data_IF_989180158259
#
_entry.id   IF_989180158259
#
_cell.length_a   1.000
_cell.length_b   1.000
_cell.length_c   1.000
_cell.angle_alpha   90.00
_cell.angle_beta   90.00
_cell.angle_gamma   90.00
#
_symmetry.space_group_name_H-M   'P 1'
#
loop_
_entity.id
_entity.type
_entity.pdbx_description
1 polymer ?
#
# COMPACT_ATOMS: atom_id res chain seq x y z
N UNK A 1 62.26 25.19 -5.10
CA UNK A 1 61.27 24.27 -4.77
C UNK A 1 59.44 25.03 -3.97
N UNK A 2 58.92 24.34 -4.97
CA UNK A 2 57.51 25.23 -4.03
C UNK A 2 56.60 24.06 -4.03
N UNK A 3 56.56 23.56 -2.70
CA UNK A 3 55.25 22.29 -2.92
C UNK A 3 53.83 22.56 -3.13
N UNK A 4 53.32 22.05 -4.07
CA UNK A 4 52.06 22.30 -4.17
C UNK A 4 51.30 21.72 -3.17
N UNK A 5 50.54 21.70 -2.17
CA UNK A 5 49.42 20.82 -1.22
C UNK A 5 48.05 20.92 -1.82
N UNK A 6 48.21 19.40 -2.74
CA UNK A 6 46.49 19.30 -3.10
C UNK A 6 46.06 18.84 -1.94
N UNK A 7 44.82 19.63 -1.50
CA UNK A 7 43.73 19.46 -0.70
C UNK A 7 42.70 18.74 -1.32
N UNK A 8 42.90 17.30 -1.45
CA UNK A 8 41.77 16.32 -1.82
C UNK A 8 40.24 16.52 -0.83
N UNK A 9 39.67 17.16 -1.15
CA UNK A 9 38.50 16.94 -0.27
C UNK A 9 37.59 15.57 -0.87
N UNK A 10 37.38 14.75 0.67
CA UNK A 10 36.37 13.64 0.37
C UNK A 10 35.24 14.40 1.29
N UNK A 11 34.48 14.97 0.25
CA UNK A 11 33.29 14.80 0.32
C UNK A 11 32.39 13.26 0.50
N UNK A 12 32.16 12.96 1.88
CA UNK A 12 32.08 11.58 2.31
C UNK A 12 29.91 12.00 1.81
N UNK A 13 29.67 11.27 0.87
CA UNK A 13 28.00 11.57 0.85
C UNK A 13 27.61 10.04 1.52
N UNK A 14 27.42 10.27 2.42
CA UNK A 14 26.47 9.91 3.37
C UNK A 14 25.18 9.34 2.72
N UNK A 15 24.73 8.21 1.87
CA UNK A 15 23.59 7.98 2.03
C UNK A 15 23.09 7.18 2.56
N UNK A 16 22.72 7.55 3.86
CA UNK A 16 21.72 6.75 5.20
C UNK A 16 20.65 6.61 4.81
N UNK A 17 20.78 5.44 3.69
CA UNK A 17 19.05 5.07 3.44
C UNK A 17 18.75 3.72 3.18
N UNK A 18 18.71 3.58 4.75
CA UNK A 18 18.53 1.90 5.49
C UNK A 18 17.79 2.48 6.96
N UNK A 19 16.47 2.93 6.72
CA UNK A 19 15.29 1.94 7.46
C UNK A 19 13.76 2.93 6.55
N UNK A 20 12.96 1.88 6.69
CA UNK A 20 12.42 0.52 6.60
C UNK A 20 13.42 -0.24 5.81
N UNK A 21 13.36 -1.50 5.99
CA UNK A 21 14.15 -2.92 6.21
C UNK A 21 14.79 -3.31 4.94
N UNK A 22 13.45 -2.12 3.60
CA UNK A 22 14.56 -2.41 2.55
C UNK A 22 14.96 -0.96 1.78
N UNK A 23 14.81 0.32 2.77
CA UNK A 23 15.03 1.49 2.38
C UNK A 23 14.26 2.08 1.28
N UNK A 24 14.60 2.93 0.22
CA UNK A 24 12.86 3.52 -0.36
C UNK A 24 12.82 2.22 -1.65
N UNK A 25 11.63 2.02 -1.64
CA UNK A 25 11.23 0.72 -2.71
C UNK A 25 11.10 1.62 -3.69
N UNK A 26 11.30 1.05 -4.89
CA UNK A 26 11.00 1.19 -6.52
C UNK A 26 10.14 -0.03 -7.29
N UNK A 27 9.58 0.26 -7.86
CA UNK A 27 8.83 -0.71 -9.22
C UNK A 27 9.77 -0.82 -10.32
N UNK A 28 10.08 -1.86 -11.04
CA UNK A 28 10.91 -2.36 -12.31
C UNK A 28 9.86 -3.53 -12.91
N UNK A 29 9.23 -2.99 -13.53
CA UNK A 29 8.21 -3.98 -14.67
C UNK A 29 7.17 -4.96 -13.51
N UNK A 30 7.36 -5.99 -13.14
CA UNK A 30 6.74 -6.77 -12.44
C UNK A 30 6.92 -6.57 -10.90
N UNK A 31 8.57 -6.50 -10.41
CA UNK A 31 8.78 -5.93 -9.11
C UNK A 31 9.05 -4.85 -8.40
N UNK A 32 8.31 -5.14 -7.22
CA UNK A 32 9.27 -4.25 -6.22
C UNK A 32 10.54 -4.13 -5.46
N UNK A 33 11.23 -3.72 -5.76
CA UNK A 33 12.83 -3.84 -5.43
C UNK A 33 13.00 -2.58 -4.38
N UNK A 34 13.84 -3.22 -3.63
CA UNK A 34 14.48 -1.87 -2.22
C UNK A 34 15.95 -1.43 -2.99
N UNK A 35 16.27 -0.08 -2.07
CA UNK A 35 17.31 0.48 -2.41
C UNK A 35 18.48 0.12 -2.58
N UNK A 36 18.95 -1.75 -2.82
CA UNK A 36 20.18 -2.22 -2.95
C UNK A 36 19.32 -3.00 -4.43
N UNK A 37 18.76 -2.59 -4.89
CA UNK A 37 18.00 -2.68 -6.27
C UNK A 37 17.46 -4.91 -6.13
N UNK A 38 17.29 -5.26 -4.97
CA UNK A 38 17.04 -6.76 -4.88
C UNK A 38 15.52 -6.79 -4.48
N UNK A 39 14.61 -7.62 -4.73
CA UNK A 39 13.31 -7.77 -4.68
C UNK A 39 13.18 -7.62 -3.25
N UNK A 40 11.92 -6.67 -2.84
CA UNK A 40 11.59 -6.33 -1.36
C UNK A 40 10.11 -7.12 -1.68
N UNK A 41 9.99 -7.56 0.03
CA UNK A 41 8.67 -8.62 -0.19
C UNK A 41 8.09 -7.89 1.61
N UNK A 42 7.32 -7.17 1.60
CA UNK A 42 6.34 -6.63 2.57
C UNK A 42 5.43 -7.78 3.30
N UNK A 43 5.38 -8.03 4.27
CA UNK A 43 4.57 -9.14 5.51
C UNK A 43 4.52 -8.44 6.11
N UNK A 44 3.08 -8.29 6.52
CA UNK A 44 2.79 -7.12 7.60
C UNK A 44 0.91 -7.87 7.56
N UNK A 45 0.33 -6.67 8.46
CA UNK A 45 -0.98 -7.14 9.09
C UNK A 45 -1.57 -5.43 8.64
N UNK A 46 -2.79 -5.43 7.79
CA UNK A 46 -3.77 -4.27 8.22
C UNK A 46 -4.62 -4.08 9.25
N UNK A 47 -4.45 -3.42 9.88
CA UNK A 47 -5.47 -2.96 10.51
C UNK A 47 -7.16 -2.89 9.99
N UNK A 48 -7.80 -2.79 11.06
CA UNK A 48 -9.51 -2.99 10.58
C UNK A 48 -9.82 -1.79 10.68
N UNK A 49 -10.93 -1.18 9.86
CA UNK A 49 -11.67 0.15 9.31
C UNK A 49 -11.40 1.02 10.72
N UNK A 50 -11.06 2.00 10.38
CA UNK A 50 -10.25 3.23 11.42
C UNK A 50 -11.30 4.15 12.20
N UNK A 51 -12.86 3.84 11.75
CA UNK A 51 -14.22 4.31 12.60
C UNK A 51 -14.92 3.46 13.33
N UNK A 52 -14.75 1.83 13.37
CA UNK A 52 -14.97 0.79 13.88
C UNK A 52 -14.93 1.05 15.02
N UNK A 53 -15.74 0.60 16.09
CA UNK A 53 -15.35 0.49 17.83
C UNK A 53 -13.99 -0.24 17.81
N UNK A 54 -14.15 -1.60 16.60
CA UNK A 54 -13.29 -2.66 17.11
C UNK A 54 -11.78 -2.17 16.36
N UNK A 55 -12.09 -1.57 15.45
CA UNK A 55 -10.65 -1.31 14.35
C UNK A 55 -9.69 -0.09 15.15
N UNK A 56 -10.71 0.90 15.86
CA UNK A 56 -9.54 2.01 15.98
C UNK A 56 -9.25 2.11 17.09
N UNK A 57 -9.11 1.36 18.16
CA UNK A 57 -8.73 0.94 19.55
C UNK A 57 -7.19 0.74 18.97
N UNK A 58 -6.74 -0.20 17.89
CA UNK A 58 -5.82 -0.38 17.34
C UNK A 58 -4.60 0.30 17.13
N UNK A 59 -5.17 1.61 16.59
CA UNK A 59 -4.36 3.11 16.03
C UNK A 59 -3.44 3.13 16.75
N UNK A 60 -2.43 2.89 16.98
CA UNK A 60 -1.58 3.40 18.41
C UNK A 60 -0.13 2.46 18.16
N UNK A 61 0.92 3.27 18.92
CA UNK A 61 2.62 2.55 18.53
C UNK A 61 2.22 1.27 19.56
N UNK A 62 1.71 0.86 20.48
CA UNK A 62 1.89 -0.65 21.33
C UNK A 62 1.42 -1.45 20.37
N UNK A 63 0.46 -1.49 19.43
CA UNK A 63 0.12 -2.39 18.43
C UNK A 63 1.38 -2.65 17.43
N UNK A 64 1.72 -1.27 16.84
CA UNK A 64 2.64 -1.72 16.02
C UNK A 64 3.86 -2.05 16.38
N UNK A 65 4.64 -1.93 17.58
CA UNK A 65 5.64 -2.95 18.67
C UNK A 65 4.87 -4.26 18.33
N UNK A 66 3.91 -4.55 18.76
CA UNK A 66 3.47 -5.92 18.91
C UNK A 66 3.77 -6.18 17.22
N UNK A 67 2.96 -6.19 16.24
CA UNK A 67 3.10 -6.61 15.05
C UNK A 67 4.58 -6.72 14.75
N UNK A 68 5.09 -5.46 15.11
CA UNK A 68 6.76 -5.89 14.47
C UNK A 68 7.66 -6.90 15.31
N UNK A 69 7.48 -6.88 16.85
CA UNK A 69 8.37 -7.56 17.58
C UNK A 69 7.76 -8.87 17.76
N UNK A 70 6.78 -9.49 17.57
CA UNK A 70 6.44 -10.33 17.94
C UNK A 70 5.93 -11.56 17.14
N UNK A 71 5.30 -10.82 15.91
CA UNK A 71 4.52 -11.47 14.52
C UNK A 71 5.60 -10.92 13.28
N UNK A 72 7.06 -10.11 13.75
CA UNK A 72 7.95 -10.25 12.63
C UNK A 72 7.70 -9.10 11.14
N UNK A 73 6.13 -8.43 11.62
CA UNK A 73 5.93 -7.49 10.59
C UNK A 73 7.05 -6.35 10.23
N UNK A 74 7.19 -6.27 8.82
CA UNK A 74 8.01 -5.13 8.55
C UNK A 74 7.00 -4.26 7.76
N UNK A 75 5.99 -3.95 7.47
CA UNK A 75 4.52 -3.47 7.25
C UNK A 75 3.75 -3.38 7.89
N UNK A 76 3.02 -2.61 7.68
CA UNK A 76 1.27 -1.94 8.46
C UNK A 76 0.55 -1.23 8.02
N UNK A 77 -0.94 -1.63 7.08
CA UNK A 77 -1.72 -0.91 6.63
C UNK A 77 -2.79 -0.39 7.91
N UNK A 78 -3.05 0.87 7.33
CA UNK A 78 -3.69 1.63 8.68
C UNK A 78 -5.33 2.11 7.46
N UNK A 79 -6.14 1.11 7.33
CA UNK A 79 -7.47 1.41 6.75
C UNK A 79 -8.32 2.24 6.96
N UNK A 80 -8.38 3.36 6.35
CA UNK A 80 -8.89 4.78 6.85
C UNK A 80 -10.33 4.78 6.64
N UNK A 81 -11.48 4.36 7.13
CA UNK A 81 -13.01 4.49 6.80
C UNK A 81 -12.98 5.70 6.17
N UNK A 82 -13.89 5.82 5.37
CA UNK A 82 -14.04 7.05 4.47
C UNK A 82 -15.30 7.56 4.89
N UNK A 83 -16.34 6.87 4.49
CA UNK A 83 -17.85 6.83 4.86
C UNK A 83 -18.12 6.21 5.94
N UNK A 84 -19.44 6.36 6.45
CA UNK A 84 -19.89 6.16 7.11
C UNK A 84 -20.52 5.04 7.39
N UNK A 85 -20.67 4.39 6.13
CA UNK A 85 -21.83 2.94 5.67
C UNK A 85 -21.00 1.73 6.20
N UNK A 86 -20.01 2.10 5.92
CA UNK A 86 -18.67 0.58 6.41
C UNK A 86 -19.24 -0.13 7.95
N UNK A 87 -19.24 0.75 9.02
CA UNK A 87 -19.76 0.16 10.23
C UNK A 87 -20.85 1.07 10.78
N UNK A 88 -21.43 1.85 10.41
CA UNK A 88 -22.57 2.47 10.47
C UNK A 88 -22.39 3.96 12.03
N UNK A 89 -20.86 4.54 11.51
CA UNK A 89 -19.73 5.20 12.34
C UNK A 89 -19.25 6.50 11.53
N UNK A 90 -19.51 7.93 11.76
CA UNK A 90 -18.74 8.91 11.26
C UNK A 90 -17.65 8.36 10.45
N UNK A 91 -16.99 8.48 9.01
CA UNK A 91 -15.97 8.55 8.48
C UNK A 91 -14.92 9.61 8.34
N UNK A 92 -14.45 9.76 7.40
CA UNK A 92 -13.00 10.77 6.75
C UNK A 92 -14.02 11.88 6.72
N UNK A 93 -15.06 11.28 5.60
CA UNK A 93 -15.78 12.46 4.93
C UNK A 93 -16.73 13.37 5.58
N UNK A 94 -17.15 12.51 7.58
CA UNK A 94 -17.70 13.54 8.56
C UNK A 94 -16.92 14.20 9.57
N UNK A 95 -15.65 13.15 9.67
CA UNK A 95 -15.27 13.56 10.74
C UNK A 95 -13.28 13.62 10.26
N UNK A 96 -12.88 14.71 9.12
CA UNK A 96 -11.64 14.42 8.82
C UNK A 96 -10.15 14.44 9.67
N UNK A 97 -10.37 15.36 10.49
CA UNK A 97 -9.22 15.61 11.18
C UNK A 97 -9.48 14.18 12.45
N UNK A 98 -10.39 13.75 13.00
CA UNK A 98 -10.23 12.61 13.49
C UNK A 98 -9.42 11.48 12.42
N UNK A 99 -10.53 11.06 11.51
CA UNK A 99 -9.39 9.85 11.04
C UNK A 99 -8.39 9.75 10.77
N UNK A 100 -7.81 11.03 9.98
CA UNK A 100 -6.50 11.19 9.46
C UNK A 100 -5.33 11.10 10.84
N UNK A 101 -5.99 12.10 11.95
CA UNK A 101 -5.23 11.34 12.60
C UNK A 101 -4.92 10.10 13.24
N UNK A 102 -5.37 9.31 13.16
CA UNK A 102 -5.94 8.02 13.70
C UNK A 102 -4.93 7.63 12.72
N UNK A 103 -4.84 7.48 11.37
CA UNK A 103 -3.46 7.17 10.42
C UNK A 103 -2.13 7.65 10.61
N UNK A 104 -2.00 9.21 11.12
CA UNK A 104 -0.83 9.30 10.76
C UNK A 104 -0.36 8.87 12.30
N UNK A 105 -1.04 8.49 13.56
CA UNK A 105 -0.43 7.70 14.73
C UNK A 105 0.27 6.32 14.03
N UNK A 106 -0.65 5.99 12.92
CA UNK A 106 0.02 4.63 12.43
C UNK A 106 1.20 5.41 11.90
N UNK A 107 1.23 6.05 10.90
CA UNK A 107 2.36 6.66 10.27
C UNK A 107 3.74 6.68 11.09
N UNK A 108 3.43 7.51 11.44
CA UNK A 108 4.66 7.94 12.77
C UNK A 108 5.03 7.22 13.87
N UNK A 109 3.99 5.91 13.77
CA UNK A 109 4.88 4.88 14.80
C UNK A 109 5.19 4.33 14.07
N UNK A 110 5.11 4.05 12.62
CA UNK A 110 5.86 3.33 11.83
C UNK A 110 7.62 3.26 11.45
N UNK A 111 7.60 4.55 11.19
CA UNK A 111 8.42 5.26 10.94
C UNK A 111 9.91 5.21 12.02
N UNK A 112 9.02 5.45 13.22
CA UNK A 112 9.94 4.84 14.94
C UNK A 112 10.15 3.76 14.98
N UNK A 113 9.82 2.81 14.15
CA UNK A 113 9.44 1.43 14.30
C UNK A 113 10.28 1.06 13.19
N UNK A 114 10.59 1.74 12.24
CA UNK A 114 11.48 1.60 11.27
C UNK A 114 10.71 -0.15 10.31
N UNK A 115 9.15 0.44 10.31
CA UNK A 115 8.18 -0.43 9.36
C UNK A 115 7.59 0.50 8.06
N UNK A 116 7.28 -0.36 7.00
CA UNK A 116 6.17 0.77 5.99
C UNK A 116 4.97 0.78 6.44
N UNK A 117 4.25 1.98 6.03
CA UNK A 117 2.87 2.08 6.51
C UNK A 117 2.04 2.06 5.09
N UNK A 118 1.05 1.23 4.69
CA UNK A 118 0.08 1.74 3.15
C UNK A 118 -0.85 2.37 4.44
N UNK A 119 -1.17 3.51 3.91
CA UNK A 119 -1.70 4.76 4.00
C UNK A 119 -2.98 4.58 3.04
N UNK A 120 -4.42 4.02 3.50
CA UNK A 120 -4.97 3.56 2.74
C UNK A 120 -6.57 4.61 2.77
N UNK A 121 -6.94 4.70 1.76
CA UNK A 121 -7.91 5.46 1.70
C UNK A 121 -9.45 4.64 1.39
N UNK A 122 -9.80 3.79 2.39
CA UNK A 122 -10.78 2.80 2.46
C UNK A 122 -12.09 2.84 2.53
N UNK A 123 -12.44 2.64 0.78
CA UNK A 123 -13.56 2.69 -0.06
C UNK A 123 -14.03 1.85 -0.80
N UNK A 124 -14.98 1.87 -1.35
CA UNK A 124 -15.63 1.06 -2.71
C UNK A 124 -15.86 2.11 -4.01
N UNK A 125 -16.24 3.26 -3.31
CA UNK A 125 -16.45 4.70 -4.67
C UNK A 125 -15.59 6.06 -4.25
N UNK A 126 -14.44 5.62 -4.33
CA UNK A 126 -13.31 6.84 -3.67
C UNK A 126 -13.96 8.03 -4.87
N UNK A 127 -14.10 7.88 -6.15
CA UNK A 127 -14.66 8.74 -7.34
C UNK A 127 -15.50 9.47 -6.88
N UNK A 128 -16.42 9.79 -6.08
CA UNK A 128 -17.45 10.11 -5.25
C UNK A 128 -17.24 11.17 -4.48
N UNK A 129 -15.92 11.31 -3.71
CA UNK A 129 -14.78 11.41 -2.80
C UNK A 129 -14.18 11.90 -3.23
N UNK A 130 -13.33 12.38 -4.65
CA UNK A 130 -12.57 12.84 -5.35
C UNK A 130 -11.33 14.05 -4.31
N UNK A 131 -11.80 15.40 -4.46
CA UNK A 131 -11.74 16.49 -3.83
C UNK A 131 -11.01 15.88 -2.28
N UNK A 132 -11.97 15.10 -1.49
CA UNK A 132 -11.54 15.05 -0.27
C UNK A 132 -10.55 14.06 -0.09
N UNK A 133 -10.33 12.53 -1.00
CA UNK A 133 -9.05 12.58 -1.19
C UNK A 133 -7.69 13.07 -1.85
N UNK A 134 -7.79 13.92 -2.55
CA UNK A 134 -7.28 14.93 -2.73
C UNK A 134 -6.63 15.21 -1.69
N UNK A 135 -7.40 16.04 -0.71
CA UNK A 135 -6.90 17.09 0.47
C UNK A 135 -6.33 15.83 1.25
N UNK A 136 -6.81 14.66 1.51
CA UNK A 136 -6.42 13.53 2.44
C UNK A 136 -4.55 13.34 2.01
N UNK A 137 -4.04 12.97 0.65
CA UNK A 137 -2.85 12.34 0.46
C UNK A 137 -2.18 13.22 -0.37
N UNK A 138 -2.61 14.71 -0.01
CA UNK A 138 -1.97 16.00 -0.12
C UNK A 138 -1.34 16.33 1.08
N UNK A 139 -2.06 16.27 2.16
CA UNK A 139 -1.64 16.02 3.80
C UNK A 139 -0.41 14.96 4.09
N UNK A 140 -0.88 13.52 3.64
CA UNK A 140 0.52 13.23 3.78
C UNK A 140 1.46 12.52 2.42
N UNK A 141 1.36 13.26 1.36
CA UNK A 141 2.51 13.35 0.75
C UNK A 141 3.68 14.62 0.80
N UNK A 142 3.08 15.88 1.43
CA UNK A 142 3.59 16.81 1.90
C UNK A 142 4.60 17.07 3.20
N UNK A 143 4.05 16.15 4.17
CA UNK A 143 4.33 15.72 5.50
C UNK A 143 5.18 14.87 5.23
N UNK A 144 4.99 13.84 4.66
CA UNK A 144 5.44 12.13 4.70
C UNK A 144 6.18 12.13 3.57
N UNK A 145 6.48 12.52 2.66
CA UNK A 145 6.87 12.36 1.34
C UNK A 145 8.46 11.98 0.94
N UNK A 146 8.81 12.51 1.56
CA UNK A 146 10.54 12.09 2.03
C UNK A 146 10.80 10.99 2.72
N UNK A 147 9.58 10.75 3.81
CA UNK A 147 10.27 9.61 4.46
C UNK A 147 9.74 7.99 3.66
N UNK A 148 10.94 6.87 3.42
CA UNK A 148 10.99 6.19 2.53
C UNK A 148 9.66 5.28 3.54
N UNK A 149 9.13 4.90 4.07
CA UNK A 149 8.35 4.42 4.99
C UNK A 149 6.60 4.19 4.45
N UNK A 150 6.73 5.12 3.56
CA UNK A 150 4.84 5.75 3.39
C UNK A 150 4.80 4.79 1.85
N UNK A 151 4.22 4.02 1.40
CA UNK A 151 2.82 3.98 0.70
C UNK A 151 1.39 4.45 0.43
N UNK A 152 1.47 5.05 -0.63
CA UNK A 152 0.18 5.30 -0.91
C UNK A 152 -0.90 4.12 -1.48
N UNK A 153 -2.01 4.45 -0.84
CA UNK A 153 -3.54 3.03 -1.56
C UNK A 153 -4.51 4.09 -1.71
N UNK A 154 -5.00 4.70 -2.87
CA UNK A 154 -5.70 5.59 -3.33
C UNK A 154 -6.90 5.32 -2.95
N UNK A 155 -7.06 4.20 -3.72
CA UNK A 155 -8.46 3.43 -3.05
C UNK A 155 -8.35 1.91 -2.80
N UNK A 156 -9.08 1.90 -1.61
CA UNK A 156 -9.14 0.06 -1.68
C UNK A 156 -9.65 -0.85 -2.75
N UNK A 157 -10.99 -0.75 -2.57
CA UNK A 157 -11.83 -1.90 -3.69
C UNK A 157 -12.91 -1.15 -4.54
N UNK A 158 -12.16 -0.84 -5.75
CA UNK A 158 -13.20 0.07 -7.10
C UNK A 158 -14.40 -1.14 -7.10
N UNK A 159 -15.95 -0.81 -7.12
CA UNK A 159 -16.62 -1.16 -7.45
C UNK A 159 -17.33 -0.91 -8.98
N UNK A 160 -16.15 0.45 -9.36
CA UNK A 160 -16.83 1.04 -10.79
C UNK A 160 -15.69 -0.22 -12.12
N UNK A 161 -15.39 0.30 -13.19
CA UNK A 161 -15.10 -0.25 -14.10
C UNK A 161 -13.34 -0.19 -14.14
N UNK A 162 -12.37 -0.25 -14.89
CA UNK A 162 -11.41 0.04 -14.60
C UNK A 162 -11.16 1.66 -15.73
N UNK A 163 -11.77 1.75 -16.10
CA UNK A 163 -11.84 3.24 -16.90
C UNK A 163 -11.95 4.45 -15.76
N UNK A 164 -13.06 4.10 -15.15
CA UNK A 164 -13.46 5.62 -13.72
C UNK A 164 -12.27 5.41 -12.89
N UNK A 165 -12.16 3.82 -12.54
CA UNK A 165 -11.12 3.76 -11.50
C UNK A 165 -9.80 4.34 -11.79
N UNK A 166 -9.43 4.12 -13.01
CA UNK A 166 -7.68 4.99 -13.87
C UNK A 166 -8.10 6.40 -13.90
N UNK A 167 -9.30 6.86 -14.40
CA UNK A 167 -9.10 8.18 -14.18
C UNK A 167 -9.09 9.12 -12.94
N UNK A 168 -9.53 8.14 -11.61
CA UNK A 168 -9.13 8.44 -10.48
C UNK A 168 -8.01 8.57 -10.25
N UNK A 169 -7.57 7.44 -10.48
CA UNK A 169 -6.28 7.36 -10.06
C UNK A 169 -5.19 8.29 -10.42
N UNK A 170 -5.09 8.74 -11.68
CA UNK A 170 -4.38 9.49 -12.57
C UNK A 170 -4.14 10.85 -11.85
N UNK A 171 -5.43 10.86 -11.46
CA UNK A 171 -5.69 12.56 -11.25
C UNK A 171 -5.25 12.49 -8.90
N UNK A 172 -5.15 11.22 -8.36
CA UNK A 172 -4.65 10.94 -7.43
C UNK A 172 -3.16 10.87 -7.31
N UNK A 173 -2.55 10.22 -8.26
CA UNK A 173 -1.06 9.72 -8.64
C UNK A 173 -0.57 11.41 -8.89
N UNK A 174 -1.04 12.06 -9.70
CA UNK A 174 -0.56 13.54 -10.37
C UNK A 174 -0.61 14.36 -8.95
N UNK A 175 -1.63 14.16 -7.85
CA UNK A 175 -1.94 14.85 -6.65
C UNK A 175 -0.46 14.79 -5.24
N UNK A 176 -0.46 13.08 -5.35
CA UNK A 176 1.28 12.50 -4.47
C UNK A 176 2.49 13.35 -5.31
N UNK A 177 2.45 13.22 -6.52
CA UNK A 177 3.46 13.59 -6.98
C UNK A 177 3.73 14.86 -6.98
N UNK A 178 2.83 15.93 -6.52
CA UNK A 178 3.28 17.18 -6.63
C UNK A 178 4.58 17.06 -5.21
N UNK A 179 4.41 16.27 -4.35
CA UNK A 179 5.33 16.20 -3.27
C UNK A 179 5.75 15.80 -3.18
N UNK A 180 5.76 14.25 -3.13
CA UNK A 180 6.43 12.86 -3.10
C UNK A 180 6.85 12.23 -4.63
N UNK A 181 7.91 12.22 -4.77
CA UNK A 181 8.30 12.11 -6.17
C UNK A 181 9.24 10.38 -6.37
N UNK A 182 8.83 9.54 -5.58
CA UNK A 182 9.72 8.35 -5.28
C UNK A 182 8.57 7.33 -4.84
N UNK A 183 7.97 7.33 -3.30
CA UNK A 183 7.27 6.55 -2.62
C UNK A 183 6.54 5.58 -3.58
N UNK A 184 6.10 4.47 -3.40
CA UNK A 184 5.36 3.29 -4.19
C UNK A 184 3.72 3.67 -3.54
N UNK A 185 3.23 3.46 -4.92
CA UNK A 185 1.63 3.99 -4.75
C UNK A 185 1.07 2.68 -5.31
N UNK A 186 0.18 1.66 -4.67
CA UNK A 186 -0.45 0.53 -5.13
C UNK A 186 -1.91 1.21 -5.44
N UNK A 187 -2.29 0.82 -6.83
CA UNK A 187 -3.91 1.22 -7.20
C UNK A 187 -4.74 0.06 -7.43
N UNK A 188 -6.18 0.76 -6.54
CA UNK A 188 -7.16 -0.20 -6.45
C UNK A 188 -7.47 -0.74 -8.01
N UNK A 189 -8.03 -1.94 -7.99
CA UNK A 189 -8.68 -2.35 -9.40
C UNK A 189 -9.92 -2.81 -9.81
N UNK A 190 -11.24 -2.89 -10.48
CA UNK A 190 -12.20 -3.18 -10.83
C UNK A 190 -12.45 -4.41 -9.67
N UNK A 191 -14.15 -4.55 -9.16
CA UNK A 191 -14.44 -5.97 -8.72
C UNK A 191 -13.91 -6.12 -7.22
N UNK A 192 -13.87 -4.96 -6.61
CA UNK A 192 -12.69 -5.00 -5.48
C UNK A 192 -11.60 -5.72 -5.40
N UNK A 193 -10.54 -5.16 -6.00
CA UNK A 193 -9.22 -5.46 -6.51
C UNK A 193 -8.96 -6.42 -6.67
N UNK A 194 -10.05 -7.16 -7.87
CA UNK A 194 -9.61 -8.41 -8.65
C UNK A 194 -9.44 -8.64 -10.01
N UNK A 195 -9.76 -7.17 -10.68
CA UNK A 195 -9.56 -6.87 -12.26
C UNK A 195 -7.90 -6.46 -12.71
N UNK A 196 -7.18 -6.58 -11.93
CA UNK A 196 -5.57 -6.63 -12.37
C UNK A 196 -5.01 -7.25 -14.17
N UNK A 197 -5.43 -8.24 -14.40
CA UNK A 197 -5.82 -8.05 -15.60
C UNK A 197 -6.02 -7.45 -16.64
N UNK A 198 -7.25 -6.96 -16.30
CA UNK A 198 -7.63 -5.70 -16.81
C UNK A 198 -6.82 -4.52 -17.10
N UNK A 199 -6.51 -4.12 -15.76
CA UNK A 199 -5.49 -3.10 -14.95
C UNK A 199 -4.24 -3.02 -15.77
N UNK A 200 -3.81 -3.94 -16.29
CA UNK A 200 -2.39 -4.51 -16.84
C UNK A 200 -2.29 -3.97 -18.02
N UNK A 201 -3.65 -4.16 -18.44
CA UNK A 201 -3.49 -3.74 -20.34
C UNK A 201 -3.42 -2.44 -20.95
N UNK A 202 -4.06 -1.84 -19.87
CA UNK A 202 -3.97 -0.22 -19.74
C UNK A 202 -3.70 0.47 -18.70
N UNK A 203 -2.74 0.34 -17.79
CA UNK A 203 -1.77 0.96 -16.65
C UNK A 203 -2.35 2.55 -16.80
N UNK A 204 -2.04 3.06 -15.73
CA UNK A 204 -1.83 4.72 -15.16
C UNK A 204 -0.15 5.04 -15.64
N UNK A 205 -0.12 5.56 -16.16
CA UNK A 205 1.16 6.82 -16.78
C UNK A 205 1.76 7.16 -15.28
N UNK A 206 2.93 6.39 -14.87
CA UNK A 206 3.75 7.30 -13.83
C UNK A 206 4.59 6.05 -13.29
N UNK A 207 5.16 6.48 -12.47
CA UNK A 207 6.53 6.00 -11.94
C UNK A 207 5.88 4.97 -10.71
N UNK A 208 6.82 4.13 -9.83
CA UNK A 208 6.47 2.97 -8.68
C UNK A 208 5.31 2.92 -8.55
N UNK A 209 4.35 2.31 -9.66
CA UNK A 209 3.16 2.12 -9.03
C UNK A 209 2.81 0.63 -9.21
N UNK A 210 2.11 0.50 -8.28
CA UNK A 210 1.62 -0.91 -8.48
C UNK A 210 0.28 -1.23 -8.57
N UNK A 211 -0.49 -2.30 -8.79
CA UNK A 211 -2.04 -2.64 -8.38
C UNK A 211 -2.09 -3.16 -7.50
N UNK A 212 -3.50 -3.38 -7.31
CA UNK A 212 -3.84 -3.74 -6.09
C UNK A 212 -4.65 -5.24 -6.63
N UNK A 213 -4.42 -6.12 -5.58
CA UNK A 213 -5.29 -7.25 -5.79
C UNK A 213 -5.86 -7.72 -4.51
N UNK A 214 -7.35 -7.70 -4.35
CA UNK A 214 -7.09 -8.58 -3.20
C UNK A 214 -7.94 -9.73 -3.17
N UNK A 215 -7.47 -11.03 -2.05
CA UNK A 215 -7.66 -12.38 -2.30
C UNK A 215 -8.63 -12.97 -0.59
N UNK A 216 -9.37 -13.61 -0.67
CA UNK A 216 -10.31 -14.00 0.08
C UNK A 216 -10.06 -15.67 -0.14
N UNK A 217 -9.06 -16.21 0.89
CA UNK A 217 -8.84 -17.61 0.26
C UNK A 217 -10.00 -18.88 0.26
N UNK A 218 -10.90 -18.65 0.94
CA UNK A 218 -12.16 -19.54 0.61
C UNK A 218 -13.07 -19.47 -0.79
N UNK A 219 -12.74 -17.82 -0.98
CA UNK A 219 -13.88 -17.88 -2.65
C UNK A 219 -13.18 -17.74 -3.42
N UNK A 220 -11.76 -17.04 -3.54
CA UNK A 220 -11.20 -16.77 -4.69
C UNK A 220 -9.66 -17.72 -4.70
N UNK A 221 -9.99 -18.53 -6.26
CA UNK A 221 -9.18 -19.53 -5.93
C UNK A 221 -8.06 -19.20 -7.40
N UNK A 222 -8.10 -20.44 -8.19
CA UNK A 222 -7.22 -20.37 -9.56
C UNK A 222 -7.38 -19.43 -10.38
N UNK A 223 -9.40 -18.95 -10.20
CA UNK A 223 -9.18 -18.11 -11.21
C UNK A 223 -8.89 -16.60 -10.87
N UNK A 224 -8.41 -16.00 -9.97
CA UNK A 224 -8.10 -14.80 -9.50
C UNK A 224 -6.46 -14.86 -9.56
N UNK A 225 -5.75 -16.51 -9.27
CA UNK A 225 -4.32 -16.46 -9.38
C UNK A 225 -3.81 -16.09 -11.26
N UNK A 226 -4.90 -16.87 -12.15
CA UNK A 226 -4.53 -16.44 -13.53
C UNK A 226 -4.84 -15.09 -13.69
N UNK A 227 -5.86 -13.99 -13.13
CA UNK A 227 -6.28 -12.90 -13.87
C UNK A 227 -4.55 -12.27 -13.17
N UNK A 228 -3.78 -12.50 -12.00
CA UNK A 228 -2.70 -12.16 -11.26
C UNK A 228 -1.15 -12.83 -12.23
N UNK A 229 -1.86 -13.90 -12.84
CA UNK A 229 -0.17 -14.21 -13.56
C UNK A 229 -0.38 -13.57 -14.34
N UNK A 230 -1.86 -13.10 -15.33
CA UNK A 230 -1.48 -12.42 -16.62
C UNK A 230 -1.14 -11.00 -16.41
N UNK A 231 -1.55 -10.19 -15.78
CA UNK A 231 -0.64 -8.97 -15.03
C UNK A 231 0.43 -8.97 -14.78
N UNK A 232 1.36 -10.01 -14.16
CA UNK A 232 2.31 -10.17 -14.23
C UNK A 232 3.26 -10.36 -15.89
N UNK A 233 2.63 -11.43 -16.39
CA UNK A 233 3.06 -11.54 -17.81
C UNK A 233 2.95 -10.37 -18.91
N UNK A 234 2.17 -9.49 -18.56
CA UNK A 234 2.11 -7.83 -18.66
C UNK A 234 2.96 -7.12 -18.11
N UNK A 235 4.02 -7.58 -17.84
CA UNK A 235 5.30 -7.22 -16.75
C UNK A 235 4.83 -5.64 -15.88
N UNK A 236 3.82 -5.67 -15.01
CA UNK A 236 3.36 -4.94 -14.08
C UNK A 236 3.19 -5.44 -13.05
N UNK A 237 3.38 -4.10 -12.24
CA UNK A 237 3.82 -4.46 -10.70
C UNK A 237 2.11 -4.98 -9.73
N UNK A 238 2.07 -5.80 -8.90
CA UNK A 238 1.00 -6.22 -8.30
C UNK A 238 1.46 -6.41 -7.21
N UNK A 239 0.51 -5.96 -6.10
CA UNK A 239 0.46 -5.82 -4.61
C UNK A 239 -0.90 -6.39 -3.75
N UNK A 240 -0.24 -6.97 -2.93
CA UNK A 240 -1.52 -7.96 -2.05
C UNK A 240 -1.46 -6.79 -0.90
N UNK A 241 -2.54 -5.47 -0.89
CA UNK A 241 -2.71 -5.05 0.43
C UNK A 241 -3.51 -5.76 1.43
N UNK A 242 -4.39 -6.51 1.16
CA UNK A 242 -5.36 -7.00 1.80
C UNK A 242 -5.12 -8.43 1.31
N UNK A 243 -5.64 -9.50 2.40
CA UNK A 243 -6.06 -11.03 2.50
C UNK A 243 -6.69 -11.70 3.47
N UNK A 244 -7.73 -12.67 2.96
CA UNK A 244 -8.22 -13.27 4.46
C UNK A 244 -8.16 -14.54 4.12
N UNK A 245 -8.15 -15.37 5.25
CA UNK A 245 -7.66 -17.30 5.22
C UNK A 245 -9.43 -17.42 4.87
N UNK A 246 -10.39 -16.80 5.12
CA UNK A 246 -11.65 -17.40 4.83
C UNK A 246 -12.67 -16.69 3.53
N UNK A 247 -13.75 -16.98 3.29
CA UNK A 247 -14.70 -16.22 2.36
C UNK A 247 -14.48 -14.75 2.34
N UNK A 248 -15.25 -14.19 1.30
CA UNK A 248 -15.05 -12.67 0.65
C UNK A 248 -15.89 -11.91 1.57
N UNK A 249 -16.82 -12.68 2.61
CA UNK A 249 -17.73 -11.78 3.44
C UNK A 249 -16.74 -11.32 4.49
N UNK A 250 -15.55 -11.49 4.86
CA UNK A 250 -14.74 -11.82 5.56
C UNK A 250 -15.12 -12.53 7.11
N UNK A 251 -16.36 -13.60 6.64
CA UNK A 251 -16.96 -14.90 7.85
C UNK A 251 -16.38 -15.96 7.37
N UNK A 252 -16.75 -17.15 7.79
CA UNK A 252 -16.93 -18.33 7.57
C UNK A 252 -15.76 -19.70 8.21
N UNK A 253 -15.81 -20.33 7.97
CA UNK A 253 -14.22 -21.50 7.88
C UNK A 253 -13.20 -20.72 7.48
N UNK A 254 -11.90 -21.46 7.78
CA UNK A 254 -10.36 -21.08 7.12
C UNK A 254 -10.51 -21.99 6.07
N UNK A 255 -10.22 -21.79 4.88
CA UNK A 255 -9.43 -22.45 3.99
C UNK A 255 -7.82 -22.54 3.70
N UNK A 256 -7.46 -23.60 4.68
CA UNK A 256 -6.13 -23.67 4.63
C UNK A 256 -5.79 -24.15 3.32
N UNK A 257 -5.88 -25.13 2.64
CA UNK A 257 -5.60 -25.99 1.40
C UNK A 257 -5.58 -24.75 0.34
N UNK A 258 -6.50 -23.35 -0.05
CA UNK A 258 -6.65 -22.99 -0.55
C UNK A 258 -5.53 -21.45 -0.37
N UNK A 259 -5.18 -21.18 1.04
CA UNK A 259 -4.35 -20.65 1.33
C UNK A 259 -2.72 -21.02 1.54
N UNK A 260 -2.51 -21.80 1.17
CA UNK A 260 -1.21 -22.51 1.20
C UNK A 260 -1.04 -22.59 -0.57
N UNK A 261 -1.97 -22.77 -1.40
CA UNK A 261 -1.70 -22.30 -2.82
C UNK A 261 -1.29 -21.11 -3.37
N UNK A 262 -2.14 -20.10 -2.66
CA UNK A 262 -1.89 -18.56 -2.73
C UNK A 262 -0.36 -18.49 -2.20
N UNK A 263 -0.11 -18.65 -0.77
CA UNK A 263 1.41 -18.49 -0.85
C UNK A 263 2.50 -19.12 -1.37
N UNK A 264 2.14 -20.43 -1.70
CA UNK A 264 3.19 -20.67 -2.91
C UNK A 264 2.67 -20.15 -4.59
N UNK A 265 2.28 -19.56 -4.76
CA UNK A 265 1.98 -18.65 -5.91
C UNK A 265 2.71 -17.48 -5.42
N UNK A 266 2.27 -16.97 -4.69
CA UNK A 266 3.17 -15.30 -4.26
C UNK A 266 4.75 -15.80 -3.85
N UNK A 267 5.24 -16.55 -3.23
CA UNK A 267 6.73 -16.98 -3.28
C UNK A 267 7.49 -17.71 -4.88
N UNK A 268 6.26 -18.33 -5.54
CA UNK A 268 7.19 -19.11 -6.77
C UNK A 268 7.05 -17.49 -7.80
N UNK A 269 6.11 -16.43 -8.05
CA UNK A 269 6.10 -15.50 -9.20
C UNK A 269 6.97 -14.68 -8.19
N UNK A 270 7.18 -14.63 -6.94
CA UNK A 270 7.92 -13.44 -6.53
C UNK A 270 7.22 -12.62 -6.11
N UNK A 271 5.79 -12.11 -6.18
CA UNK A 271 4.80 -11.84 -5.61
C UNK A 271 4.95 -10.96 -4.29
N UNK A 272 4.51 -9.49 -4.42
CA UNK A 272 4.93 -8.96 -3.50
C UNK A 272 3.54 -8.70 -2.66
N UNK A 273 3.52 -8.82 -1.46
CA UNK A 273 2.96 -8.90 -0.45
C UNK A 273 3.02 -7.63 0.34
#
# INVERSE_FOLDING_TARGET
MLYLVLIISFSSIYHINAAPPFGQLSVKGNKLLGSNGQPAQLAGMSLFWSNCDEGKIFYNEETLRQLKCAWNANAVRAAMGVESSGCQRPGYLDLPNVERDKVEAVVLAAIKLDMYAVVDYHTDKAQDSLDKAKEFFTYFASKYGNYTNIIYEPFNEPTTDWKTAKAYHEQIVATIRKYDKNNMITLGTSTWSQDVDIASRDPVNGANLCYTLHVYAATHKQNIRDKAQAALDNNVCIFVSEYGTVDASGGGNIDTVSMNEWWGFWIKTKFHI
#
